data_IF_676593637180
#
_entry.id   IF_676593637180
#
_cell.length_a   1.000
_cell.length_b   1.000
_cell.length_c   1.000
_cell.angle_alpha   90.00
_cell.angle_beta   90.00
_cell.angle_gamma   90.00
#
_symmetry.space_group_name_H-M   'P 1'
#
loop_
_entity.id
_entity.type
_entity.pdbx_description
1 polymer ?
#
# COMPACT_ATOMS: atom_id res chain seq x y z
N UNK A 1 6.65 -47.23 -7.80
CA UNK A 1 5.63 -46.39 -7.30
C UNK A 1 6.27 -44.78 -8.73
N UNK A 2 5.13 -44.83 -9.05
CA UNK A 2 5.02 -43.47 -9.96
C UNK A 2 4.44 -42.82 -9.35
N UNK A 3 5.25 -41.69 -8.50
CA UNK A 3 4.96 -39.80 -7.96
C UNK A 3 3.99 -39.56 -9.12
N UNK A 4 2.91 -39.48 -8.71
CA UNK A 4 1.75 -38.74 -9.32
C UNK A 4 1.46 -37.11 -8.58
N UNK A 5 2.30 -36.29 -8.82
CA UNK A 5 2.23 -34.80 -8.64
C UNK A 5 0.92 -34.66 -8.85
N UNK A 6 0.17 -34.52 -7.63
CA UNK A 6 -1.60 -34.12 -7.54
C UNK A 6 -1.31 -32.82 -7.99
N UNK A 7 -1.42 -32.56 -9.45
CA UNK A 7 -2.01 -31.44 -10.02
C UNK A 7 -3.17 -30.75 -8.78
N UNK A 8 -3.04 -29.88 -8.37
CA UNK A 8 -3.64 -28.79 -7.68
C UNK A 8 -4.22 -27.66 -8.39
N UNK A 9 -5.28 -26.81 -8.39
CA UNK A 9 -5.63 -25.14 -9.09
C UNK A 9 -4.85 -24.33 -8.36
N UNK A 10 -4.29 -23.38 -9.00
CA UNK A 10 -3.47 -22.73 -8.23
C UNK A 10 -4.29 -21.66 -6.96
N UNK A 11 -5.76 -21.43 -7.19
CA UNK A 11 -6.94 -21.36 -6.40
C UNK A 11 -6.85 -21.50 -5.26
N UNK A 12 -6.44 -23.25 -5.12
CA UNK A 12 -5.98 -24.07 -3.78
C UNK A 12 -4.80 -23.47 -2.96
N UNK A 13 -3.62 -23.22 -3.80
CA UNK A 13 -2.55 -22.92 -3.41
C UNK A 13 -2.48 -21.59 -3.11
N UNK A 14 -3.06 -20.35 -3.74
CA UNK A 14 -3.66 -19.20 -2.93
C UNK A 14 -3.96 -18.93 -1.78
N UNK A 15 -3.60 -17.86 -0.85
CA UNK A 15 -4.31 -18.06 0.28
C UNK A 15 -5.34 -16.83 0.05
N UNK A 16 -6.24 -16.44 -1.34
CA UNK A 16 -7.33 -15.28 -1.50
C UNK A 16 -8.29 -16.35 -1.55
N UNK A 17 -9.25 -16.09 -0.79
CA UNK A 17 -10.84 -16.12 -0.87
C UNK A 17 -11.34 -15.94 -2.01
N UNK A 18 -11.42 -14.15 -1.45
CA UNK A 18 -12.35 -13.12 -2.28
C UNK A 18 -12.19 -11.96 -1.90
N UNK A 19 -12.59 -11.06 -3.06
CA UNK A 19 -12.89 -9.79 -2.79
C UNK A 19 -14.36 -9.43 -2.37
N UNK A 20 -14.41 -8.57 -1.39
CA UNK A 20 -15.70 -7.76 -0.94
C UNK A 20 -15.25 -6.75 -0.27
N UNK A 21 -16.35 -5.59 -1.00
CA UNK A 21 -16.47 -4.34 -0.97
C UNK A 21 -15.29 -3.80 -0.30
N UNK A 22 -14.41 -4.05 -1.68
CA UNK A 22 -12.90 -3.47 -1.85
C UNK A 22 -11.84 -3.96 -0.28
N UNK A 23 -12.04 -5.24 0.20
CA UNK A 23 -10.75 -5.66 0.91
C UNK A 23 -10.67 -7.27 0.04
N UNK A 24 -10.14 -7.53 0.76
CA UNK A 24 -9.37 -9.18 0.38
C UNK A 24 -9.78 -9.53 1.33
N UNK A 25 -9.93 -10.80 1.79
CA UNK A 25 -10.42 -11.98 2.54
C UNK A 25 -9.36 -13.21 1.82
N UNK A 26 -8.44 -13.53 2.80
CA UNK A 26 -8.10 -14.69 3.09
C UNK A 26 -8.74 -16.07 3.22
N UNK A 27 -8.37 -17.34 3.40
CA UNK A 27 -9.22 -18.74 3.64
C UNK A 27 -8.90 -18.85 4.79
N UNK A 28 -7.81 -17.82 5.45
CA UNK A 28 -7.29 -18.00 6.84
C UNK A 28 -8.57 -16.85 7.99
N UNK A 29 -9.08 -16.26 7.24
CA UNK A 29 -10.46 -15.33 7.72
C UNK A 29 -9.60 -13.97 8.03
N UNK A 30 -8.39 -13.74 7.11
CA UNK A 30 -7.69 -12.29 7.63
C UNK A 30 -8.56 -11.32 6.43
N UNK A 31 -8.55 -10.14 6.96
CA UNK A 31 -9.20 -9.48 6.09
C UNK A 31 -8.04 -8.19 5.70
N UNK A 32 -7.75 -7.68 4.56
CA UNK A 32 -6.80 -6.87 4.29
C UNK A 32 -7.81 -5.66 3.36
N UNK A 33 -7.20 -4.24 3.82
CA UNK A 33 -7.65 -3.38 3.10
C UNK A 33 -6.23 -2.80 2.30
N UNK A 34 -6.88 -2.20 1.47
CA UNK A 34 -5.25 -1.23 0.35
C UNK A 34 -5.82 -0.35 -0.03
N UNK A 35 -5.08 1.22 0.38
CA UNK A 35 -5.18 2.37 -0.02
C UNK A 35 -4.01 2.60 -0.84
N UNK A 36 -4.30 4.19 -1.74
CA UNK A 36 -3.03 4.44 -1.95
C UNK A 36 -3.09 5.99 -1.61
N UNK A 37 -1.58 6.59 -1.71
CA UNK A 37 -2.17 7.61 -1.01
C UNK A 37 -0.53 8.12 -1.93
N UNK A 38 -1.09 9.34 -2.40
CA UNK A 38 0.29 10.38 -2.94
C UNK A 38 0.53 11.12 -1.99
N UNK A 39 2.30 11.15 -1.57
CA UNK A 39 3.31 11.71 -0.69
C UNK A 39 3.58 12.79 -1.14
N UNK A 40 4.23 14.25 -0.27
CA UNK A 40 4.80 15.10 -1.39
C UNK A 40 6.16 14.65 -1.41
N UNK A 41 6.82 15.39 -2.57
CA UNK A 41 8.08 15.16 -2.77
C UNK A 41 9.19 15.25 -1.61
N UNK A 42 10.22 14.60 -1.54
CA UNK A 42 11.17 14.11 -1.31
C UNK A 42 11.79 15.34 -0.36
N UNK A 43 11.61 15.84 0.86
CA UNK A 43 12.45 17.00 1.53
C UNK A 43 11.34 18.21 0.77
N UNK A 44 10.47 18.29 0.44
CA UNK A 44 9.73 19.18 -0.08
C UNK A 44 8.78 20.09 1.15
N UNK A 45 8.99 19.33 2.37
CA UNK A 45 8.05 19.28 3.26
C UNK A 45 8.66 20.67 4.84
N UNK A 46 7.71 21.43 5.10
CA UNK A 46 7.93 22.41 6.12
C UNK A 46 8.17 21.15 7.19
N UNK A 47 8.67 21.86 8.53
CA UNK A 47 8.86 21.20 9.57
C UNK A 47 7.02 20.82 10.30
N UNK A 48 6.33 21.75 10.42
CA UNK A 48 5.13 21.72 10.47
C UNK A 48 4.05 20.39 9.88
N UNK A 49 4.51 20.54 8.79
CA UNK A 49 3.71 19.60 7.85
C UNK A 49 4.06 18.24 7.84
N UNK A 50 5.23 18.02 8.48
CA UNK A 50 6.06 16.78 8.80
C UNK A 50 5.56 16.18 10.00
N UNK A 51 5.17 16.79 10.61
CA UNK A 51 4.81 16.52 12.05
C UNK A 51 2.80 16.06 12.26
N UNK A 52 2.23 17.18 11.56
CA UNK A 52 1.05 16.81 11.01
C UNK A 52 0.65 15.35 9.73
N UNK A 53 1.40 15.08 9.15
CA UNK A 53 1.81 13.91 8.37
C UNK A 53 2.26 12.45 9.84
N UNK A 54 3.10 12.65 10.30
CA UNK A 54 3.38 11.79 11.21
C UNK A 54 2.51 11.46 12.17
N UNK A 55 2.11 12.50 13.33
CA UNK A 55 0.82 12.62 13.76
C UNK A 55 -0.36 12.08 13.20
N UNK A 56 -0.64 11.71 12.17
CA UNK A 56 -2.09 11.45 11.51
C UNK A 56 -1.74 9.88 11.39
N UNK A 57 -0.49 9.62 10.87
CA UNK A 57 0.47 8.24 10.42
C UNK A 57 0.29 7.38 12.07
N UNK A 58 0.69 8.35 13.24
CA UNK A 58 0.86 7.17 14.55
C UNK A 58 -0.58 6.94 14.77
N UNK A 59 -1.47 8.27 14.82
CA UNK A 59 -2.91 8.21 15.34
C UNK A 59 -3.80 6.66 14.46
N UNK A 60 -3.30 7.12 13.22
CA UNK A 60 -3.90 5.73 12.41
C UNK A 60 -3.58 4.23 12.89
N UNK A 61 -2.42 4.01 12.94
CA UNK A 61 -1.64 2.78 13.49
C UNK A 61 -2.22 2.86 14.83
N UNK A 62 -2.34 3.36 16.12
CA UNK A 62 -3.03 3.57 17.38
C UNK A 62 -4.44 2.56 17.73
N UNK A 63 -5.10 3.40 16.52
CA UNK A 63 -6.09 3.37 16.34
C UNK A 63 -6.78 1.58 15.54
N UNK A 64 -5.33 0.37 15.05
CA UNK A 64 -5.89 -0.99 14.81
C UNK A 64 -6.03 -1.78 15.53
N UNK A 65 -6.67 -2.90 15.60
CA UNK A 65 -7.45 -3.46 16.91
C UNK A 65 -5.94 -4.79 17.02
N UNK A 66 -5.77 -5.27 18.02
CA UNK A 66 -4.91 -5.96 18.24
C UNK A 66 -4.76 -6.69 16.39
N UNK A 67 -3.15 -7.44 16.88
CA UNK A 67 -3.43 -8.21 15.48
C UNK A 67 -3.16 -7.68 14.31
N UNK A 68 -3.49 -6.61 14.21
CA UNK A 68 -3.24 -6.43 13.07
C UNK A 68 -2.00 -5.65 12.63
N UNK A 69 -2.04 -6.20 10.62
CA UNK A 69 -0.50 -5.80 10.26
C UNK A 69 -0.84 -4.23 9.37
N UNK A 70 -0.01 -3.59 9.53
CA UNK A 70 0.19 -2.48 8.85
C UNK A 70 1.75 -2.89 7.86
N UNK A 71 1.11 -2.77 6.56
CA UNK A 71 2.22 -2.87 5.55
C UNK A 71 2.47 -1.85 4.63
N UNK A 72 3.69 -1.11 4.73
CA UNK A 72 3.63 0.36 3.56
C UNK A 72 4.74 -0.13 2.31
N UNK A 73 3.65 -0.17 1.19
CA UNK A 73 4.74 0.02 0.02
C UNK A 73 5.04 1.17 -0.33
N UNK A 74 6.65 1.79 -0.81
CA UNK A 74 6.75 3.13 -1.13
C UNK A 74 7.20 2.84 -2.36
N UNK A 75 6.43 3.56 -3.39
CA UNK A 75 6.49 3.90 -5.12
C UNK A 75 7.35 5.25 -4.69
N UNK A 76 8.71 5.52 -5.31
CA UNK A 76 9.51 6.82 -5.86
C UNK A 76 9.67 6.90 -7.52
N UNK A 77 8.82 7.65 -7.80
CA UNK A 77 8.71 7.75 -9.48
C UNK A 77 9.92 9.39 -9.40
N UNK A 78 10.78 9.13 -10.28
CA UNK A 78 11.43 10.13 -10.60
C UNK A 78 10.83 10.97 -12.23
N UNK A 79 10.74 12.37 -12.16
CA UNK A 79 10.19 13.06 -13.10
C UNK A 79 11.22 14.25 -13.76
N UNK A 80 11.55 14.37 -14.77
CA UNK A 80 12.22 15.83 -15.36
C UNK A 80 11.60 16.18 -15.28
N UNK A 81 11.61 17.58 -14.77
CA UNK A 81 10.61 19.10 -14.91
C UNK A 81 11.50 19.64 -16.70
N UNK A 82 10.65 19.77 -17.33
CA UNK A 82 10.73 20.91 -17.93
C UNK A 82 10.26 22.32 -17.70
N UNK A 83 10.95 23.71 -17.10
CA UNK A 83 10.42 24.85 -16.81
C UNK A 83 9.66 25.44 -17.79
N UNK A 84 8.41 25.92 -17.34
CA UNK A 84 7.65 26.68 -18.80
C UNK A 84 8.51 27.75 -18.70
N UNK A 85 9.30 28.38 -19.06
CA UNK A 85 9.75 29.78 -19.48
C UNK A 85 9.27 30.34 -20.48
N UNK A 86 8.46 31.15 -19.76
CA UNK A 86 7.42 31.99 -20.97
C UNK A 86 8.60 32.49 -21.80
N UNK A 87 8.70 32.59 -23.25
CA UNK A 87 9.91 33.91 -23.99
C UNK A 87 8.86 34.78 -23.63
N UNK A 88 9.34 36.02 -22.74
CA UNK A 88 9.13 37.17 -23.15
C UNK A 88 9.56 37.97 -24.13
N UNK A 89 9.11 37.89 -25.24
CA UNK A 89 9.25 39.01 -26.11
C UNK A 89 9.15 40.20 -25.98
#
# INVERSE_FOLDING_TARGET
MRNTAKATTLESKFPLLAVEHNCIISKDADITACFQVHLPELFTVASAEYDAIHSAWHKAIKTLPDYSIVHKQDWYIKENYAPDIAQDG
#
